data_IF_021479515460
#
_entry.id   IF_021479515460
#
_cell.length_a   1.000
_cell.length_b   1.000
_cell.length_c   1.000
_cell.angle_alpha   90.00
_cell.angle_beta   90.00
_cell.angle_gamma   90.00
#
_symmetry.space_group_name_H-M   'P 1'
#
loop_
_entity.id
_entity.type
_entity.pdbx_description
1 polymer ?
#
# COMPACT_ATOMS: atom_id res chain seq x y z
N UNK A 1 -5.54 16.28 -9.54
CA UNK A 1 -5.44 15.97 -8.55
C UNK A 1 -4.96 14.95 -8.22
N UNK A 2 -4.47 15.00 -7.32
CA UNK A 2 -3.75 14.10 -6.75
C UNK A 2 -4.10 12.87 -6.14
N UNK A 3 -3.90 11.65 -6.37
CA UNK A 3 -4.57 10.41 -5.88
C UNK A 3 -4.64 10.10 -4.75
N UNK A 4 -5.52 9.86 -3.93
CA UNK A 4 -5.21 9.66 -2.76
C UNK A 4 -4.14 8.37 -2.10
N UNK A 5 -4.24 7.55 -2.78
CA UNK A 5 -3.48 6.81 -3.15
C UNK A 5 -1.69 6.95 -3.11
N UNK A 6 -1.06 7.89 -4.06
CA UNK A 6 -0.23 8.53 -4.35
C UNK A 6 0.64 9.16 -3.02
N UNK A 7 -0.64 10.12 -2.54
CA UNK A 7 -0.05 10.57 -1.31
C UNK A 7 0.38 9.74 0.26
N UNK A 8 -0.74 8.53 0.04
CA UNK A 8 -0.45 7.43 1.12
C UNK A 8 1.20 7.13 1.02
N UNK A 9 1.87 6.84 -0.32
CA UNK A 9 2.87 6.26 -0.43
C UNK A 9 4.12 7.24 -0.14
N UNK A 10 4.05 8.40 -0.02
CA UNK A 10 4.62 10.12 0.47
C UNK A 10 4.64 9.59 2.31
N UNK A 11 3.85 9.18 2.82
CA UNK A 11 3.51 8.94 4.25
C UNK A 11 4.10 7.14 4.68
N UNK A 12 3.70 6.25 3.97
CA UNK A 12 3.94 4.77 4.36
C UNK A 12 5.66 4.77 4.32
N UNK A 13 5.98 3.71 5.45
CA UNK A 13 7.36 3.30 5.28
C UNK A 13 7.86 2.49 3.54
N UNK A 14 9.02 3.33 3.48
CA UNK A 14 9.68 2.48 2.18
C UNK A 14 9.41 1.08 2.10
N UNK A 15 9.19 0.05 2.93
CA UNK A 15 9.37 -1.18 2.79
C UNK A 15 8.04 -1.67 2.18
N UNK A 16 6.95 -1.40 3.04
CA UNK A 16 5.44 -1.02 2.27
C UNK A 16 5.41 -0.90 1.20
N UNK A 17 5.94 0.56 0.55
CA UNK A 17 5.55 1.10 -0.74
C UNK A 17 6.52 0.07 -1.82
N UNK A 18 7.41 -0.23 -1.36
CA UNK A 18 8.42 -1.29 -2.06
C UNK A 18 7.73 -3.07 -2.63
N UNK A 19 7.41 -3.45 -1.16
CA UNK A 19 6.72 -4.94 -1.53
C UNK A 19 5.67 -5.32 -1.54
N UNK A 20 4.84 -4.15 -0.89
CA UNK A 20 3.50 -4.28 -1.00
C UNK A 20 2.61 -3.73 -1.92
N UNK A 21 1.84 -4.13 -2.61
CA UNK A 21 -0.11 -3.24 -3.31
C UNK A 21 -0.96 -3.03 -2.10
N UNK A 22 -1.38 -1.64 -2.05
CA UNK A 22 -2.70 -1.25 -1.55
C UNK A 22 -3.86 -1.88 -1.99
N UNK A 23 -4.87 -2.98 -1.44
CA UNK A 23 -5.64 -3.38 -2.11
C UNK A 23 -6.98 -2.44 -1.26
N UNK A 24 -7.11 -1.93 -0.29
CA UNK A 24 -8.19 -1.20 0.37
C UNK A 24 -8.08 -0.48 1.41
N UNK A 25 -8.25 0.87 1.66
CA UNK A 25 -8.61 2.26 2.39
C UNK A 25 -9.70 2.17 3.25
N UNK A 26 -10.23 2.44 4.30
CA UNK A 26 -11.12 2.51 5.36
C UNK A 26 -11.31 3.39 6.18
N UNK A 27 -11.99 4.21 6.39
CA UNK A 27 -12.21 5.07 7.76
C UNK A 27 -12.82 3.96 8.67
N UNK A 28 -12.30 3.60 9.82
CA UNK A 28 -13.24 3.27 10.36
C UNK A 28 -12.79 3.77 12.14
N UNK A 29 -13.42 4.45 13.14
CA UNK A 29 -13.34 5.02 14.12
C UNK A 29 -12.23 6.33 14.40
N UNK A 30 -12.07 7.11 13.23
CA UNK A 30 -11.75 7.92 12.77
C UNK A 30 -9.44 7.66 12.62
N UNK A 31 -9.30 6.39 12.67
CA UNK A 31 -8.62 5.31 11.78
C UNK A 31 -8.22 5.60 10.79
N UNK A 32 -7.42 5.70 9.60
CA UNK A 32 -7.32 5.21 8.71
C UNK A 32 -7.19 3.84 8.28
N UNK A 33 -7.41 2.45 7.98
CA UNK A 33 -6.94 1.57 7.88
C UNK A 33 -6.44 0.95 6.77
N UNK A 34 -5.06 0.72 6.35
CA UNK A 34 -4.53 0.59 4.79
C UNK A 34 -4.54 -1.04 4.96
N UNK A 35 -5.14 -1.44 3.76
CA UNK A 35 -5.02 -3.09 3.73
C UNK A 35 -3.68 -3.39 2.88
N UNK A 36 -3.04 -4.59 3.02
CA UNK A 36 -2.04 -4.25 1.97
C UNK A 36 -1.57 -5.69 1.44
N UNK A 37 -1.69 -6.38 0.40
CA UNK A 37 -1.12 -7.95 -0.34
C UNK A 37 0.49 -7.68 -0.67
N UNK A 38 1.15 -8.75 -0.45
CA UNK A 38 2.54 -8.61 -0.94
C UNK A 38 2.62 -8.60 -2.54
N UNK A 39 3.62 -8.35 -2.99
CA UNK A 39 3.59 -7.91 -4.42
C UNK A 39 4.15 -9.82 -4.84
N UNK A 40 3.63 -10.13 -5.67
CA UNK A 40 4.26 -11.30 -6.18
C UNK A 40 5.18 -11.12 -7.22
N UNK A 41 6.73 -11.10 -6.29
CA UNK A 41 7.67 -10.75 -6.74
C UNK A 41 8.74 -12.03 -7.54
N UNK A 42 8.09 -13.43 -6.85
CA UNK A 42 8.58 -14.50 -7.29
C UNK A 42 8.21 -15.12 -8.30
N UNK A 43 7.58 -14.35 -9.36
CA UNK A 43 7.15 -14.49 -10.40
C UNK A 43 8.65 -14.92 -11.79
N UNK A 44 9.80 -14.77 -11.19
CA UNK A 44 10.83 -14.54 -12.29
C UNK A 44 12.07 -15.60 -11.76
N UNK A 45 11.84 -16.07 -10.79
CA UNK A 45 13.25 -17.10 -10.52
C UNK A 45 12.76 -18.24 -10.90
N UNK A 46 14.11 -18.64 -12.31
CA UNK A 46 14.29 -19.43 -12.90
C UNK A 46 14.05 -20.80 -12.54
#
# INVERSE_FOLDING_TARGET
MMDSQEILKLILPTYLVEHFNITKVEELETKLHIYFEEKNDYGNQC
#
